data_IF_103093594377
#
_entry.id   IF_103093594377
#
_cell.length_a   1.000
_cell.length_b   1.000
_cell.length_c   1.000
_cell.angle_alpha   90.00
_cell.angle_beta   90.00
_cell.angle_gamma   90.00
#
_symmetry.space_group_name_H-M   'P 1'
#
loop_
_entity.id
_entity.type
_entity.pdbx_description
1 polymer ?
#
# COMPACT_ATOMS: atom_id res chain seq x y z
N UNK A 1 -7.35 -21.56 -2.88
CA UNK A 1 -7.26 -21.06 -4.14
C UNK A 1 -6.52 -19.51 -4.02
N UNK A 2 -6.04 -18.69 -4.78
CA UNK A 2 -6.08 -17.12 -5.09
C UNK A 2 -6.86 -17.11 -5.29
N UNK A 3 -8.09 -17.43 -5.78
CA UNK A 3 -9.82 -17.06 -5.67
C UNK A 3 -10.25 -16.61 -4.43
N UNK A 4 -9.66 -17.32 -3.29
CA UNK A 4 -9.90 -17.13 -1.58
C UNK A 4 -9.30 -15.47 -0.85
N UNK A 5 -8.76 -14.59 -1.80
CA UNK A 5 -7.96 -13.26 -1.17
C UNK A 5 -9.16 -12.27 -1.65
N UNK A 6 -9.46 -11.97 -0.14
CA UNK A 6 -10.66 -10.93 0.07
C UNK A 6 -9.75 -9.68 -0.25
N UNK A 7 -9.02 -9.12 -0.47
CA UNK A 7 -7.94 -7.90 -0.14
C UNK A 7 -6.21 -8.52 0.14
N UNK A 8 -5.89 -7.18 -0.42
CA UNK A 8 -4.04 -7.28 -0.23
C UNK A 8 -4.16 -5.92 0.80
N UNK A 9 -3.29 -6.40 1.54
CA UNK A 9 -2.85 -5.19 2.16
C UNK A 9 -1.22 -4.65 1.97
N UNK A 10 -1.08 -3.04 2.13
CA UNK A 10 0.54 -3.02 1.48
C UNK A 10 1.14 -1.43 2.89
N UNK A 11 2.23 -2.04 2.68
CA UNK A 11 2.90 -1.05 3.41
C UNK A 11 3.38 0.22 2.24
N UNK A 12 3.03 1.59 2.53
CA UNK A 12 3.09 2.69 1.93
C UNK A 12 4.07 3.06 2.39
N UNK A 13 4.86 3.52 3.34
CA UNK A 13 6.25 4.44 4.05
C UNK A 13 5.83 4.44 5.00
N UNK A 14 6.75 5.43 6.00
CA UNK A 14 7.75 5.89 5.32
C UNK A 14 9.08 4.84 5.09
N UNK A 15 9.60 4.68 4.17
CA UNK A 15 10.78 3.67 3.72
C UNK A 15 11.17 3.72 2.87
N UNK A 16 12.10 2.76 2.05
CA UNK A 16 13.02 2.83 0.57
C UNK A 16 12.26 3.39 -0.34
N UNK A 17 12.62 4.35 -1.15
CA UNK A 17 11.56 4.89 -2.63
C UNK A 17 11.47 3.70 -3.38
N UNK A 18 12.53 2.38 -3.70
CA UNK A 18 12.78 1.32 -4.67
C UNK A 18 11.52 0.42 -4.23
N UNK A 19 11.98 0.22 -3.03
CA UNK A 19 11.08 -0.88 -2.51
C UNK A 19 9.64 -0.56 -2.37
N UNK A 20 9.12 0.56 -1.93
CA UNK A 20 7.75 0.87 -1.99
C UNK A 20 7.12 1.22 -3.30
N UNK A 21 7.95 1.82 -4.23
CA UNK A 21 7.53 1.90 -5.86
C UNK A 21 7.52 0.39 -6.41
N UNK A 22 8.20 -0.47 -5.88
CA UNK A 22 8.32 -1.85 -7.00
C UNK A 22 7.05 -2.96 -6.02
N UNK A 23 7.10 -2.34 -4.63
CA UNK A 23 6.10 -3.25 -3.69
C UNK A 23 4.63 -3.08 -4.44
N UNK A 24 4.09 -1.55 -4.24
CA UNK A 24 3.03 -0.98 -4.54
C UNK A 24 3.00 -1.40 -5.21
N UNK A 25 3.47 -1.35 -7.16
CA UNK A 25 3.16 -1.45 -8.24
C UNK A 25 2.55 -2.98 -7.99
N UNK A 26 3.34 -3.97 -7.44
CA UNK A 26 3.50 -4.96 -7.84
C UNK A 26 2.02 -5.82 -7.27
N UNK A 27 1.62 -4.99 -6.14
CA UNK A 27 0.58 -5.09 -5.49
C UNK A 27 -0.90 -4.09 -5.68
N UNK A 28 -0.84 -3.03 -6.09
CA UNK A 28 -1.90 -2.99 -6.66
C UNK A 28 -2.09 -3.39 -8.45
N UNK A 29 -1.16 -4.12 -9.02
CA UNK A 29 -1.75 -4.88 -10.29
C UNK A 29 -2.08 -6.00 -9.87
N UNK A 30 -2.04 -6.80 -8.95
CA UNK A 30 -2.34 -7.81 -8.38
C UNK A 30 -3.84 -7.67 -8.17
N UNK A 31 -4.07 -6.97 -7.38
CA UNK A 31 -5.38 -6.61 -6.58
C UNK A 31 -5.67 -6.34 -7.92
N UNK A 32 -5.80 -5.25 -8.96
CA UNK A 32 -6.52 -5.13 -10.13
C UNK A 32 -6.88 -5.90 -10.44
N UNK A 33 -5.98 -6.85 -11.14
CA UNK A 33 -5.75 -8.40 -12.09
C UNK A 33 -7.12 -9.42 -10.73
N UNK A 34 -6.96 -9.17 -10.12
CA UNK A 34 -8.15 -9.95 -8.86
C UNK A 34 -9.39 -9.27 -8.64
N UNK A 35 -9.41 -8.06 -8.89
CA UNK A 35 -10.78 -7.19 -8.68
C UNK A 35 -11.15 -7.23 -6.86
N UNK A 36 -9.82 -7.30 -6.51
CA UNK A 36 -10.26 -7.06 -5.00
C UNK A 36 -10.07 -5.77 -4.48
N UNK A 37 -10.07 -5.38 -3.65
CA UNK A 37 -9.60 -4.23 -2.63
C UNK A 37 -8.43 -3.87 -2.28
N UNK A 38 -7.83 -3.27 -2.15
CA UNK A 38 -6.35 -3.11 -1.47
C UNK A 38 -6.26 -1.74 -0.69
N UNK A 39 -5.53 -1.79 0.43
CA UNK A 39 -5.35 -0.83 1.55
C UNK A 39 -3.70 -0.66 1.43
N UNK A 40 -3.48 0.96 1.84
CA UNK A 40 -2.09 0.92 2.10
C UNK A 40 -2.02 1.68 3.76
N UNK A 41 -1.56 0.78 4.75
CA UNK A 41 -0.93 1.30 5.60
C UNK A 41 0.56 1.93 6.09
N UNK A 42 0.33 2.89 6.96
CA UNK A 42 1.58 3.83 7.26
C UNK A 42 2.70 3.11 7.85
N UNK A 43 3.77 2.89 7.96
CA UNK A 43 4.54 2.14 8.73
C UNK A 43 5.04 3.46 10.13
N UNK A 44 4.44 3.08 11.12
CA UNK A 44 4.59 3.78 12.34
C UNK A 44 5.14 2.45 13.00
N UNK A 45 6.08 3.41 14.51
CA UNK A 45 7.06 2.47 15.55
C UNK A 45 6.07 1.95 15.94
N UNK A 46 4.44 1.79 15.64
CA UNK A 46 3.64 0.95 16.35
C UNK A 46 3.86 -0.04 16.10
N UNK A 47 3.27 -1.18 17.61
CA UNK A 47 3.13 -2.72 17.57
C UNK A 47 2.66 -3.06 16.03
N UNK A 48 3.17 -4.06 15.34
CA UNK A 48 2.46 -4.91 14.25
C UNK A 48 1.52 -5.03 14.72
N UNK A 49 0.76 -5.74 15.53
CA UNK A 49 -0.87 -5.54 16.04
C UNK A 49 -1.89 -4.64 15.98
N UNK A 50 -1.33 -3.75 15.88
CA UNK A 50 -2.73 -2.30 15.81
C UNK A 50 -2.71 -1.61 14.60
N UNK A 51 -1.16 -2.17 13.73
CA UNK A 51 -1.38 -1.80 11.63
C UNK A 51 -2.63 -3.28 11.18
N UNK A 52 -2.66 -4.28 11.56
CA UNK A 52 -3.14 -5.47 12.12
C UNK A 52 -4.81 -4.99 11.48
N UNK A 53 -4.83 -4.79 13.04
CA UNK A 53 -6.43 -4.10 13.38
C UNK A 53 -7.06 -3.28 12.77
N UNK A 54 -6.21 -1.80 12.23
CA UNK A 54 -6.80 -0.97 11.01
C UNK A 54 -6.59 -1.20 10.18
N UNK A 55 -6.06 -2.08 9.70
CA UNK A 55 -6.21 -2.83 8.12
C UNK A 55 -7.14 -3.81 8.58
N UNK A 56 -8.19 -4.55 8.72
CA UNK A 56 -8.72 -5.33 9.19
C UNK A 56 -10.39 -4.39 8.89
N UNK A 57 -10.34 -3.35 9.65
CA UNK A 57 -11.15 -2.45 9.90
C UNK A 57 -11.32 -1.42 8.51
N UNK A 58 -10.02 -1.24 7.90
CA UNK A 58 -9.97 -0.50 6.76
C UNK A 58 -10.86 -1.02 5.40
N UNK A 59 -10.61 -2.40 5.96
CA UNK A 59 -11.44 -3.41 4.64
C UNK A 59 -12.76 -3.16 5.04
N UNK A 60 -13.70 -3.25 5.85
CA UNK A 60 -14.95 -3.25 6.04
C UNK A 60 -15.62 -1.92 5.45
N UNK A 61 -14.97 -0.59 5.47
CA UNK A 61 -15.74 0.46 4.88
C UNK A 61 -15.08 0.47 3.28
N UNK A 62 -14.31 -0.27 2.68
CA UNK A 62 -13.51 -0.15 1.26
C UNK A 62 -14.21 -1.38 1.00
N UNK A 63 -15.59 -0.92 0.02
CA UNK A 63 -15.94 -1.73 -1.15
C UNK A 63 -15.55 -1.81 -2.47
N UNK A 64 -14.43 -1.17 -2.62
CA UNK A 64 -13.67 -1.09 -4.22
C UNK A 64 -12.38 -0.66 -4.68
N UNK A 65 -11.61 -1.75 -5.66
CA UNK A 65 -10.19 -1.44 -5.91
C UNK A 65 -10.35 0.58 -5.84
N UNK A 66 -8.96 0.96 -4.63
CA UNK A 66 -8.68 2.07 -4.66
C UNK A 66 -7.18 1.60 -5.05
N UNK A 67 -6.84 2.41 -6.12
CA UNK A 67 -4.98 2.29 -6.18
C UNK A 67 -4.16 2.62 -4.63
N UNK A 68 -3.57 2.30 -4.35
CA UNK A 68 -2.39 2.78 -3.28
C UNK A 68 -1.24 3.56 -3.60
N UNK A 69 -1.06 4.77 -3.47
CA UNK A 69 -0.11 5.74 -3.62
C UNK A 69 1.66 5.59 -2.32
N UNK A 70 2.40 5.13 -2.74
CA UNK A 70 3.31 5.93 -1.68
C UNK A 70 3.48 6.81 -1.10
N UNK A 71 4.27 6.72 0.12
CA UNK A 71 4.12 7.94 0.92
C UNK A 71 5.66 8.62 0.86
N UNK A 72 6.30 8.76 0.01
CA UNK A 72 7.53 9.75 -0.02
C UNK A 72 7.79 10.23 1.16
N UNK A 73 8.63 10.65 1.70
CA UNK A 73 9.38 11.21 2.90
C UNK A 73 10.62 12.04 2.48
N UNK A 74 10.51 12.16 0.92
CA UNK A 74 11.48 13.44 0.51
C UNK A 74 11.00 13.52 -0.59
N UNK A 75 11.05 15.19 -1.21
CA UNK A 75 10.78 15.75 -2.35
C UNK A 75 11.74 15.29 -3.64
N UNK A 76 11.37 14.94 -4.60
CA UNK A 76 12.01 14.72 -5.92
C UNK A 76 13.07 15.80 -5.70
N UNK A 77 14.18 15.03 -5.62
CA UNK A 77 15.33 15.94 -5.92
C UNK A 77 15.58 16.18 -7.75
N UNK A 78 14.89 17.14 -8.30
CA UNK A 78 14.88 16.99 -9.68
C UNK A 78 15.96 18.38 -9.51
N UNK A 79 17.39 17.41 -10.16
CA UNK A 79 18.54 18.36 -10.82
C UNK A 79 17.61 19.58 -11.52
N UNK A 80 18.32 20.74 -11.19
CA UNK A 80 17.94 21.76 -12.07
C UNK A 80 18.89 21.56 -12.50
N UNK A 81 18.70 21.82 -14.56
CA UNK A 81 19.43 21.67 -14.94
C UNK A 81 19.71 23.61 -15.26
N UNK A 82 20.91 24.55 -15.01
CA UNK A 82 20.66 25.53 -14.70
C UNK A 82 21.48 25.85 -16.15
#
# INVERSE_FOLDING_TARGET
DIKDIKGIMVVKGPGSFTALRIGLATANTLAWALHIPIIGVKLTNKQNEELIKTGVESFKKIKRFKQVMPEYGMEPNITQVS
#
